data_IF_817378661341
#
_entry.id   IF_817378661341
#
_cell.length_a   1.000
_cell.length_b   1.000
_cell.length_c   1.000
_cell.angle_alpha   90.00
_cell.angle_beta   90.00
_cell.angle_gamma   90.00
#
_symmetry.space_group_name_H-M   'P 1'
#
loop_
_entity.id
_entity.type
_entity.pdbx_description
1 polymer ?
#
# COMPACT_ATOMS: atom_id res chain seq x y z
N UNK A 1 -4.66 28.30 -69.23
CA UNK A 1 -3.31 28.08 -68.13
C UNK A 1 -2.66 26.41 -68.90
N UNK A 2 -1.38 26.98 -68.47
CA UNK A 2 -0.93 25.41 -69.47
C UNK A 2 -0.05 25.15 -67.34
N UNK A 3 -0.72 24.31 -67.33
CA UNK A 3 -0.33 23.24 -66.09
C UNK A 3 1.07 22.60 -66.37
N UNK A 4 1.92 23.24 -65.77
CA UNK A 4 3.73 21.98 -65.65
C UNK A 4 3.18 21.17 -65.28
N UNK A 5 3.41 20.23 -65.84
CA UNK A 5 3.60 18.33 -65.48
C UNK A 5 3.99 18.12 -64.39
N UNK A 6 5.06 19.05 -64.22
CA UNK A 6 5.85 18.92 -62.26
C UNK A 6 5.11 19.19 -61.50
N UNK A 7 4.31 20.37 -61.41
CA UNK A 7 3.31 20.79 -60.67
C UNK A 7 2.31 19.78 -59.84
N UNK A 8 1.83 18.44 -60.93
CA UNK A 8 0.66 17.71 -60.52
C UNK A 8 1.49 16.63 -60.09
N UNK A 9 3.06 16.28 -60.68
CA UNK A 9 3.89 15.56 -59.85
C UNK A 9 4.39 15.43 -58.37
N UNK A 10 4.47 16.56 -58.04
CA UNK A 10 4.99 17.40 -56.85
C UNK A 10 3.17 17.14 -55.75
N UNK A 11 2.54 17.70 -56.59
CA UNK A 11 1.00 17.65 -55.54
C UNK A 11 0.79 16.55 -55.05
N UNK A 12 0.68 15.39 -56.35
CA UNK A 12 0.84 14.39 -55.94
C UNK A 12 1.04 13.17 -55.18
N UNK A 13 2.62 13.70 -54.99
CA UNK A 13 3.68 13.10 -54.15
C UNK A 13 3.50 13.60 -52.62
N UNK A 14 3.17 14.67 -52.71
CA UNK A 14 2.64 15.62 -51.30
C UNK A 14 1.48 15.22 -50.85
N UNK A 15 0.81 14.99 -51.67
CA UNK A 15 -0.83 14.47 -51.22
C UNK A 15 -0.38 12.84 -51.12
N UNK A 16 -0.04 12.03 -51.29
CA UNK A 16 0.29 10.42 -51.37
C UNK A 16 1.57 10.32 -49.92
N UNK A 17 2.14 11.38 -49.65
CA UNK A 17 2.83 11.35 -48.02
C UNK A 17 2.05 11.76 -47.22
N UNK A 18 1.00 12.42 -47.52
CA UNK A 18 0.21 13.23 -46.24
C UNK A 18 -0.53 12.30 -46.47
N UNK A 19 -1.76 11.31 -46.71
CA UNK A 19 -2.42 10.61 -46.85
C UNK A 19 -1.78 8.83 -46.67
N UNK A 20 -0.66 8.78 -46.66
CA UNK A 20 0.30 7.66 -45.97
C UNK A 20 0.66 8.36 -44.73
N UNK A 21 1.46 9.47 -44.07
CA UNK A 21 1.28 9.90 -42.73
C UNK A 21 -0.17 9.84 -42.04
N UNK A 22 -1.42 9.86 -42.99
CA UNK A 22 -2.52 9.82 -42.03
C UNK A 22 -2.80 8.26 -42.44
N UNK A 23 -2.65 7.61 -42.93
CA UNK A 23 -3.09 6.45 -42.10
C UNK A 23 -2.06 5.55 -41.19
N UNK A 24 -0.64 6.04 -41.16
CA UNK A 24 0.03 5.53 -40.16
C UNK A 24 -0.50 6.15 -39.25
N UNK A 25 -0.59 7.17 -38.69
CA UNK A 25 -0.80 8.10 -37.28
C UNK A 25 -2.57 7.24 -37.03
N UNK A 26 -3.34 6.87 -38.08
CA UNK A 26 -4.56 6.10 -37.50
C UNK A 26 -4.33 4.53 -37.39
N UNK A 27 -3.25 3.88 -37.78
CA UNK A 27 -2.68 2.98 -37.25
C UNK A 27 -1.88 2.95 -35.74
N UNK A 28 -1.28 3.89 -35.32
CA UNK A 28 -0.74 4.22 -34.20
C UNK A 28 -2.10 4.90 -33.29
N UNK A 29 -3.28 5.05 -33.13
CA UNK A 29 -4.44 5.43 -32.04
C UNK A 29 -5.24 4.22 -32.22
N UNK A 30 -5.00 4.01 -30.53
CA UNK A 30 -5.39 2.82 -29.98
C UNK A 30 -7.12 2.42 -30.14
N UNK A 31 -7.86 1.79 -30.85
CA UNK A 31 -9.14 1.49 -31.15
C UNK A 31 -9.64 1.51 -29.87
N UNK A 32 -10.89 2.41 -29.64
CA UNK A 32 -11.57 2.45 -28.85
C UNK A 32 -12.69 1.22 -27.92
N UNK A 33 -12.15 -0.13 -28.39
CA UNK A 33 -12.46 -1.00 -28.38
C UNK A 33 -11.67 -1.73 -27.70
N UNK A 34 -10.31 -1.62 -27.40
CA UNK A 34 -9.33 -2.08 -26.25
C UNK A 34 -9.55 -1.81 -24.27
N UNK A 35 -10.04 -2.04 -24.59
CA UNK A 35 -10.27 -2.01 -22.37
C UNK A 35 -8.75 -1.47 -22.25
N UNK A 36 -9.02 -0.41 -21.24
CA UNK A 36 -7.81 0.31 -20.10
C UNK A 36 -7.29 -0.65 -19.54
N UNK A 37 -5.79 -1.03 -19.14
CA UNK A 37 -5.46 -2.01 -18.06
C UNK A 37 -6.04 -1.43 -17.02
N UNK A 38 -6.42 -0.28 -16.44
CA UNK A 38 -7.25 0.13 -15.39
C UNK A 38 -9.06 -0.63 -15.27
N UNK A 39 -9.58 -1.08 -16.02
CA UNK A 39 -10.49 -1.05 -16.34
C UNK A 39 -10.83 -2.61 -15.85
N UNK A 40 -9.68 -3.22 -15.82
CA UNK A 40 -10.09 -4.78 -15.54
C UNK A 40 -9.72 -4.91 -14.42
N UNK A 41 -8.98 -3.82 -13.50
CA UNK A 41 -8.87 -4.07 -12.54
C UNK A 41 -10.46 -3.31 -11.39
N UNK A 42 -11.01 -2.77 -12.24
CA UNK A 42 -12.80 -2.40 -11.65
C UNK A 42 -13.86 -3.31 -11.40
N UNK A 43 -13.90 -3.73 -12.87
CA UNK A 43 -14.87 -5.29 -12.86
C UNK A 43 -14.97 -6.11 -11.71
N UNK A 44 -14.07 -6.57 -11.48
CA UNK A 44 -13.65 -7.23 -10.26
C UNK A 44 -14.06 -6.79 -8.59
N UNK A 45 -14.54 -5.85 -8.67
CA UNK A 45 -15.50 -5.65 -7.42
C UNK A 45 -16.71 -4.67 -7.35
N UNK A 46 -17.43 -5.55 -8.20
CA UNK A 46 -19.25 -5.09 -7.89
C UNK A 46 -19.11 -6.24 -6.88
N UNK A 47 -19.37 -5.36 -6.03
CA UNK A 47 -20.59 -5.53 -4.54
C UNK A 47 -21.14 -6.53 -4.62
N UNK A 48 -20.86 -7.72 -3.96
CA UNK A 48 -21.87 -8.61 -3.10
C UNK A 48 -22.39 -7.99 -1.83
N UNK A 49 -23.19 -7.14 -1.81
CA UNK A 49 -23.45 -6.88 -0.39
C UNK A 49 -23.80 -8.26 0.45
N UNK A 50 -23.66 -8.00 1.63
CA UNK A 50 -23.99 -9.19 2.70
C UNK A 50 -24.54 -8.86 3.67
N UNK A 51 -26.12 -8.67 3.91
CA UNK A 51 -27.01 -8.71 4.30
C UNK A 51 -26.40 -8.59 6.12
N UNK A 52 -27.00 -8.31 7.36
CA UNK A 52 -26.83 -8.60 8.52
C UNK A 52 -27.23 -9.58 8.67
N UNK A 53 -26.27 -10.86 9.11
CA UNK A 53 -26.71 -12.33 9.60
C UNK A 53 -28.02 -12.36 10.91
N UNK A 54 -28.98 -12.64 10.81
CA UNK A 54 -29.85 -13.05 11.25
C UNK A 54 -29.64 -14.15 11.83
N UNK A 55 -29.80 -14.90 13.33
CA UNK A 55 -29.19 -16.08 13.89
C UNK A 55 -29.37 -17.33 13.26
N UNK A 56 -28.40 -18.08 13.54
CA UNK A 56 -29.17 -19.50 12.86
C UNK A 56 -27.85 -20.90 13.44
N UNK A 57 -27.94 -21.78 14.27
CA UNK A 57 -26.54 -22.56 14.28
C UNK A 57 -26.93 -23.30 13.09
N UNK A 58 -25.80 -24.10 12.74
CA UNK A 58 -26.35 -24.83 11.70
C UNK A 58 -24.81 -25.41 11.22
N UNK A 59 -23.90 -26.75 11.52
CA UNK A 59 -22.73 -27.08 10.62
C UNK A 59 -23.12 -27.88 9.67
N UNK A 60 -22.47 -27.40 8.25
CA UNK A 60 -21.86 -28.30 7.62
C UNK A 60 -21.01 -28.48 7.15
N UNK A 61 -20.18 -29.64 7.40
CA UNK A 61 -18.77 -30.24 6.74
C UNK A 61 -18.79 -30.74 5.25
N UNK A 62 -17.57 -29.85 4.60
CA UNK A 62 -17.71 -30.25 2.99
C UNK A 62 -16.99 -29.46 1.89
N UNK A 63 -16.80 -28.21 2.06
CA UNK A 63 -16.30 -27.07 1.05
C UNK A 63 -15.48 -25.86 1.44
N UNK A 64 -15.07 -25.51 2.68
CA UNK A 64 -13.77 -24.70 2.75
C UNK A 64 -12.91 -25.16 2.47
N UNK A 65 -11.97 -26.00 1.27
CA UNK A 65 -11.01 -25.90 0.79
C UNK A 65 -10.60 -24.95 0.21
N UNK A 66 -9.97 -24.18 1.33
CA UNK A 66 -9.01 -22.65 1.29
C UNK A 66 -8.19 -22.93 0.02
N UNK A 67 -8.37 -22.34 -0.92
CA UNK A 67 -6.97 -22.37 -2.26
C UNK A 67 -6.28 -21.66 -2.40
N UNK A 68 -4.81 -21.60 -1.70
CA UNK A 68 -4.10 -20.25 -1.83
C UNK A 68 -3.40 -19.73 -2.74
N UNK A 69 -3.60 -18.66 -3.48
CA UNK A 69 -3.53 -18.26 -4.47
C UNK A 69 -1.48 -18.29 -4.71
N UNK A 70 -0.79 -18.64 -4.05
CA UNK A 70 0.37 -19.17 -4.29
C UNK A 70 0.86 -20.56 -3.71
N UNK A 71 1.05 -21.41 -4.54
CA UNK A 71 1.39 -22.90 -4.10
C UNK A 71 2.79 -22.44 -2.95
N UNK A 72 2.40 -23.45 -1.74
CA UNK A 72 3.11 -23.37 -0.56
C UNK A 72 4.17 -23.90 -1.12
N UNK A 73 5.59 -23.29 -0.73
CA UNK A 73 6.95 -23.94 -0.94
C UNK A 73 7.31 -25.17 -0.60
N UNK A 74 7.78 -26.38 -1.51
CA UNK A 74 8.23 -27.43 -1.14
C UNK A 74 8.89 -27.63 -0.05
N UNK A 75 8.71 -28.14 0.91
CA UNK A 75 9.23 -28.38 2.41
C UNK A 75 9.48 -29.94 2.35
N UNK A 76 11.13 -29.86 2.07
CA UNK A 76 11.44 -31.58 2.18
C UNK A 76 11.95 -31.77 3.64
N UNK A 77 10.89 -33.12 3.91
CA UNK A 77 11.07 -33.15 5.54
C UNK A 77 11.26 -34.39 5.53
N UNK A 78 12.14 -35.53 6.48
CA UNK A 78 11.83 -36.57 6.96
C UNK A 78 10.53 -36.63 7.46
N UNK A 79 9.69 -37.64 6.90
CA UNK A 79 8.25 -37.99 7.81
C UNK A 79 8.13 -38.64 9.01
N UNK A 80 8.37 -38.02 10.23
CA UNK A 80 8.33 -38.20 11.67
C UNK A 80 7.41 -39.31 11.86
N UNK A 81 7.36 -40.08 11.99
CA UNK A 81 5.53 -40.99 12.63
C UNK A 81 5.62 -40.85 14.22
N UNK A 82 4.48 -40.01 13.88
CA UNK A 82 4.03 -39.51 15.37
C UNK A 82 3.65 -40.38 15.92
N UNK A 83 3.34 -41.12 15.53
CA UNK A 83 1.92 -42.66 16.57
C UNK A 83 2.96 -43.60 16.88
N UNK A 84 4.32 -43.87 16.22
CA UNK A 84 5.66 -44.26 16.99
C UNK A 84 6.26 -43.90 18.20
N UNK A 85 6.05 -42.02 18.09
CA UNK A 85 6.71 -41.41 19.36
C UNK A 85 6.12 -41.38 20.07
N UNK A 86 4.35 -41.26 19.75
CA UNK A 86 3.25 -41.17 20.81
C UNK A 86 3.30 -42.76 21.72
N UNK A 87 3.72 -43.36 20.91
CA UNK A 87 3.81 -45.07 22.33
C UNK A 87 4.48 -45.03 22.73
N UNK A 88 6.05 -44.60 21.99
CA UNK A 88 7.36 -45.05 22.44
C UNK A 88 7.15 -43.50 24.26
N UNK A 89 6.59 -42.60 23.64
CA UNK A 89 6.24 -41.78 24.77
C UNK A 89 5.78 -42.46 26.00
N UNK A 90 4.27 -42.95 25.69
CA UNK A 90 2.96 -43.70 26.43
C UNK A 90 3.79 -44.81 27.48
N UNK A 91 4.63 -45.66 26.65
CA UNK A 91 5.37 -46.40 27.49
C UNK A 91 5.95 -45.71 28.20
N UNK A 92 6.70 -44.64 28.28
CA UNK A 92 7.84 -44.29 29.12
C UNK A 92 7.30 -43.30 29.71
N UNK A 93 6.17 -42.73 29.76
CA UNK A 93 5.17 -42.10 30.69
C UNK A 93 4.62 -43.24 32.04
N UNK A 94 4.38 -44.19 31.15
CA UNK A 94 3.73 -45.32 32.25
C UNK A 94 4.81 -46.15 33.32
N UNK A 95 6.23 -45.94 32.65
CA UNK A 95 6.78 -46.07 33.77
C UNK A 95 7.58 -44.84 34.38
N UNK A 96 7.85 -43.89 34.29
CA UNK A 96 7.93 -42.01 35.02
C UNK A 96 6.74 -42.33 35.96
N UNK A 97 5.19 -42.34 35.88
CA UNK A 97 4.55 -42.14 36.59
C UNK A 97 4.87 -42.42 38.30
N UNK A 98 5.74 -42.48 38.68
CA UNK A 98 6.56 -43.24 40.73
C UNK A 98 7.42 -42.18 40.40
N UNK A 99 7.95 -40.67 39.66
CA UNK A 99 8.66 -40.06 40.16
C UNK A 99 8.13 -38.67 39.32
N UNK A 100 7.47 -37.54 39.96
CA UNK A 100 7.50 -35.92 40.15
C UNK A 100 6.87 -35.29 38.97
N UNK A 101 5.71 -35.02 39.46
CA UNK A 101 5.22 -33.78 38.29
C UNK A 101 5.62 -32.62 37.60
N UNK A 102 6.86 -32.30 38.06
CA UNK A 102 6.85 -30.59 38.02
C UNK A 102 7.55 -30.48 36.35
N UNK A 103 8.40 -31.01 35.92
CA UNK A 103 9.12 -30.95 34.71
C UNK A 103 7.60 -30.77 33.43
N UNK A 104 6.76 -30.70 33.07
CA UNK A 104 6.01 -30.64 32.44
C UNK A 104 5.07 -29.97 32.33
N UNK A 105 5.17 -28.80 32.56
CA UNK A 105 4.99 -27.28 32.48
C UNK A 105 5.83 -26.50 31.55
N UNK A 106 7.17 -26.88 32.29
CA UNK A 106 8.36 -26.11 31.26
C UNK A 106 8.40 -26.47 29.69
N UNK A 107 8.25 -27.53 29.69
CA UNK A 107 8.13 -28.15 28.23
C UNK A 107 7.09 -27.32 27.41
N UNK A 108 6.12 -27.40 27.54
CA UNK A 108 4.94 -26.82 27.26
C UNK A 108 5.48 -24.93 27.17
N UNK A 109 5.98 -24.23 27.63
CA UNK A 109 6.46 -22.83 27.63
C UNK A 109 7.69 -22.93 26.45
N UNK A 110 8.42 -24.04 26.41
CA UNK A 110 9.25 -23.73 25.32
C UNK A 110 9.28 -23.90 24.10
N UNK A 111 7.81 -24.05 23.40
CA UNK A 111 7.11 -24.66 22.17
C UNK A 111 6.46 -23.95 21.95
N UNK A 112 6.15 -22.33 22.11
CA UNK A 112 5.55 -21.62 21.47
C UNK A 112 6.39 -20.32 21.79
N UNK A 113 6.53 -19.73 20.43
CA UNK A 113 7.47 -18.33 20.94
C UNK A 113 6.04 -17.44 21.05
N UNK A 114 6.95 -16.46 22.32
CA UNK A 114 5.70 -15.92 23.06
C UNK A 114 6.74 -14.29 22.79
N UNK A 115 5.76 -12.77 22.99
CA UNK A 115 6.35 -11.68 23.10
C UNK A 115 6.91 -11.93 24.32
N UNK A 116 7.76 -10.54 24.53
CA UNK A 116 8.39 -9.79 25.46
C UNK A 116 7.52 -9.71 26.31
N UNK A 117 7.47 -9.91 27.82
CA UNK A 117 6.13 -9.45 28.49
C UNK A 117 6.51 -7.66 29.27
N UNK A 118 5.11 -7.59 29.13
CA UNK A 118 5.58 -5.52 29.29
C UNK A 118 5.96 -5.38 30.90
N UNK A 119 7.25 -4.54 30.80
CA UNK A 119 7.92 -4.26 32.02
C UNK A 119 7.57 -3.37 32.18
N UNK A 120 7.35 -2.37 31.60
CA UNK A 120 6.97 -0.46 31.97
C UNK A 120 5.53 -0.28 32.18
N UNK A 121 5.15 0.12 33.43
CA UNK A 121 3.95 0.47 33.63
C UNK A 121 3.64 2.23 33.61
N UNK A 122 2.75 1.68 32.66
CA UNK A 122 2.15 3.05 32.16
C UNK A 122 0.63 3.15 32.29
N UNK A 123 0.24 4.78 32.46
CA UNK A 123 -1.11 4.79 33.10
C UNK A 123 -2.00 5.56 31.79
N UNK A 124 -3.28 4.75 31.57
CA UNK A 124 -4.05 5.89 30.15
C UNK A 124 -4.04 7.21 30.50
N UNK A 125 -4.36 8.27 29.32
CA UNK A 125 -4.52 9.92 29.65
C UNK A 125 -5.94 10.01 30.12
N UNK A 126 -6.15 11.09 30.84
CA UNK A 126 -7.58 11.80 31.44
C UNK A 126 -7.58 12.62 30.62
N UNK A 127 -9.00 12.75 29.85
CA UNK A 127 -9.39 14.14 28.86
C UNK A 127 -9.39 15.00 30.17
N UNK A 128 -9.43 16.33 30.38
CA UNK A 128 -10.18 17.27 30.78
C UNK A 128 -10.45 18.31 30.16
N UNK A 129 -11.54 18.41 29.88
CA UNK A 129 -12.19 19.24 28.98
C UNK A 129 -11.84 20.58 29.50
N UNK A 130 -11.65 21.69 28.62
CA UNK A 130 -11.54 23.28 28.90
C UNK A 130 -10.05 23.53 29.91
N UNK A 131 -9.32 22.17 29.77
CA UNK A 131 -8.31 22.19 30.48
C UNK A 131 -6.73 22.25 29.48
N UNK A 132 -6.21 23.31 28.58
CA UNK A 132 -4.86 23.14 28.28
C UNK A 132 -3.98 22.47 28.66
N UNK A 133 -3.25 21.49 27.55
CA UNK A 133 -1.95 20.93 27.88
C UNK A 133 -2.04 19.17 28.70
N UNK A 134 -1.29 18.60 29.13
CA UNK A 134 0.21 19.12 29.69
C UNK A 134 1.37 18.84 28.15
N UNK A 135 1.16 18.56 27.17
CA UNK A 135 1.92 18.43 25.77
C UNK A 135 1.60 19.18 24.85
N UNK A 136 0.62 20.30 25.03
CA UNK A 136 -0.28 21.07 23.63
C UNK A 136 1.09 22.27 23.84
N UNK A 137 1.58 22.93 23.15
CA UNK A 137 2.41 23.95 23.03
C UNK A 137 1.48 25.03 23.81
N UNK A 138 2.24 25.88 24.77
CA UNK A 138 1.84 27.45 25.44
C UNK A 138 2.01 28.38 24.37
N UNK A 139 2.49 28.55 23.73
CA UNK A 139 2.45 29.61 22.75
C UNK A 139 2.45 28.95 21.02
N UNK A 140 2.27 29.98 20.05
CA UNK A 140 2.00 29.22 18.91
C UNK A 140 3.50 28.69 18.48
N UNK A 141 3.62 27.99 17.50
CA UNK A 141 5.09 27.49 16.92
C UNK A 141 5.11 28.84 16.05
N UNK A 142 6.93 29.25 16.27
CA UNK A 142 7.00 30.27 15.49
C UNK A 142 7.66 29.32 13.84
N UNK A 143 7.53 30.91 12.91
CA UNK A 143 7.64 30.38 11.65
C UNK A 143 8.89 30.16 11.23
N UNK A 144 9.55 28.85 10.68
CA UNK A 144 10.99 28.81 10.67
C UNK A 144 11.86 30.23 9.58
N UNK A 145 11.22 30.40 8.84
CA UNK A 145 11.08 32.28 7.76
C UNK A 145 9.90 32.76 8.14
N UNK A 146 9.97 33.75 8.94
CA UNK A 146 8.61 34.72 8.97
C UNK A 146 8.67 35.10 7.44
N UNK A 147 6.77 34.98 7.16
CA UNK A 147 6.71 34.93 5.96
C UNK A 147 7.07 34.11 4.66
N UNK A 148 8.10 33.02 4.85
CA UNK A 148 8.43 32.50 4.05
C UNK A 148 7.07 31.14 3.25
N UNK A 149 7.59 31.24 2.14
CA UNK A 149 6.70 30.03 1.63
C UNK A 149 6.36 29.00 2.10
N UNK A 150 5.79 28.05 2.03
CA UNK A 150 4.63 26.93 2.88
C UNK A 150 4.96 26.90 4.12
N UNK A 151 5.19 28.24 5.24
CA UNK A 151 4.53 28.78 6.09
C UNK A 151 2.91 28.12 6.70
N UNK A 152 2.27 27.54 7.55
CA UNK A 152 1.17 27.10 8.04
C UNK A 152 0.97 26.45 7.27
N UNK A 153 1.55 25.49 6.63
CA UNK A 153 0.95 24.95 5.55
C UNK A 153 0.32 25.28 4.02
N UNK A 154 0.47 27.04 4.02
CA UNK A 154 0.40 27.15 2.77
C UNK A 154 0.37 26.98 1.08
N UNK A 155 -0.44 26.74 0.38
CA UNK A 155 -0.22 26.11 -0.71
C UNK A 155 1.32 27.17 -1.57
N UNK A 156 1.85 26.66 -1.99
CA UNK A 156 3.27 27.42 -2.51
C UNK A 156 3.09 27.18 -4.35
N UNK A 157 2.08 28.11 -5.10
CA UNK A 157 2.13 27.89 -6.47
C UNK A 157 3.25 28.25 -6.86
N UNK A 158 4.44 27.82 -7.81
CA UNK A 158 5.02 28.05 -8.81
C UNK A 158 4.42 28.82 -9.89
N UNK A 159 5.52 29.30 -10.75
CA UNK A 159 4.87 30.35 -11.90
C UNK A 159 5.51 29.26 -13.00
N UNK A 160 5.28 29.55 -14.12
CA UNK A 160 5.54 28.62 -15.77
C UNK A 160 6.99 28.82 -15.95
N UNK A 161 7.60 29.34 -15.28
CA UNK A 161 9.42 29.81 -15.63
C UNK A 161 9.84 28.51 -15.13
N UNK A 162 9.04 27.96 -13.49
CA UNK A 162 10.00 26.71 -13.04
C UNK A 162 9.24 25.50 -13.72
N UNK A 163 8.40 25.25 -14.97
CA UNK A 163 7.94 23.94 -15.07
C UNK A 163 8.63 23.17 -15.39
N UNK A 164 9.99 22.80 -15.98
CA UNK A 164 10.46 22.46 -17.10
C UNK A 164 11.39 21.68 -15.55
N UNK A 165 11.64 22.56 -14.68
CA UNK A 165 12.50 21.87 -13.41
C UNK A 165 11.68 21.31 -12.37
N UNK A 166 10.22 21.77 -12.32
CA UNK A 166 8.86 21.03 -11.69
C UNK A 166 8.73 19.46 -12.07
N UNK A 167 8.65 19.89 -13.48
CA UNK A 167 8.44 17.90 -14.28
C UNK A 167 9.98 16.96 -14.29
N UNK A 168 11.56 17.51 -14.20
CA UNK A 168 12.63 17.16 -14.01
C UNK A 168 12.53 16.32 -12.72
N UNK A 169 12.51 17.16 -11.75
CA UNK A 169 12.27 17.02 -10.26
C UNK A 169 11.03 15.71 -9.84
N UNK A 170 10.21 16.17 -10.35
CA UNK A 170 9.33 14.79 -10.34
C UNK A 170 9.19 13.64 -11.23
N UNK A 171 9.86 13.81 -12.42
CA UNK A 171 10.62 12.35 -13.01
C UNK A 171 11.31 11.21 -11.80
N UNK A 172 11.83 12.31 -11.51
CA UNK A 172 13.02 11.71 -10.56
C UNK A 172 13.14 11.23 -8.97
N UNK A 173 11.93 12.09 -8.67
CA UNK A 173 11.60 11.72 -6.93
C UNK A 173 10.07 11.22 -7.04
N UNK A 174 9.51 11.63 -8.00
CA UNK A 174 7.76 11.63 -7.40
C UNK A 174 7.35 13.26 -7.09
N UNK A 175 7.82 13.73 -6.49
CA UNK A 175 7.80 14.92 -5.72
C UNK A 175 8.38 16.23 -6.39
N UNK A 176 7.54 17.19 -6.05
CA UNK A 176 8.11 18.99 -6.90
C UNK A 176 8.67 19.24 -6.24
N UNK A 177 10.26 18.77 -6.13
CA UNK A 177 11.83 19.29 -5.23
C UNK A 177 11.66 20.88 -5.26
N UNK A 178 11.66 21.63 -6.54
CA UNK A 178 11.61 22.93 -6.29
C UNK A 178 11.04 23.56 -5.40
N UNK A 179 9.75 23.17 -5.54
CA UNK A 179 8.74 23.42 -4.35
C UNK A 179 9.69 23.52 -3.11
N UNK A 180 9.83 21.96 -2.74
CA UNK A 180 10.00 21.46 -1.16
C UNK A 180 11.56 22.63 -1.18
N UNK A 181 12.37 22.03 -1.87
CA UNK A 181 13.84 23.27 -1.51
C UNK A 181 13.30 24.51 -1.55
N UNK A 182 12.44 25.06 -1.53
CA UNK A 182 12.23 26.79 -1.10
C UNK A 182 11.16 26.84 -0.16
N UNK A 183 10.95 26.04 0.45
CA UNK A 183 10.15 25.82 2.04
C UNK A 183 10.99 25.75 3.03
N UNK A 184 10.84 26.22 3.67
CA UNK A 184 11.88 26.06 5.27
C UNK A 184 11.80 24.11 5.61
N UNK A 185 12.93 24.25 5.90
CA UNK A 185 12.96 22.61 6.82
C UNK A 185 12.02 22.66 8.15
N UNK A 186 12.57 24.34 8.68
CA UNK A 186 12.10 24.51 10.05
C UNK A 186 10.04 25.21 9.95
N UNK A 187 9.69 25.10 8.79
CA UNK A 187 8.26 25.42 8.67
C UNK A 187 6.90 25.16 9.79
N UNK A 188 6.35 25.94 10.12
CA UNK A 188 5.19 25.76 10.85
C UNK A 188 4.29 25.03 10.42
N UNK A 189 3.72 24.52 10.46
CA UNK A 189 1.76 23.74 9.97
C UNK A 189 1.02 24.10 10.74
N UNK A 190 -0.42 23.54 10.03
CA UNK A 190 -1.30 24.26 10.35
C UNK A 190 -1.75 22.85 11.12
N UNK A 191 -2.69 23.16 12.16
CA UNK A 191 -3.46 22.12 12.83
C UNK A 191 -4.53 21.19 12.26
N UNK A 192 -4.71 19.99 12.08
CA UNK A 192 -5.39 19.46 11.67
C UNK A 192 -6.26 18.77 12.43
N UNK A 193 -6.08 18.58 14.15
CA UNK A 193 -6.53 17.40 15.17
C UNK A 193 -7.76 18.48 15.43
N UNK A 194 -8.69 17.32 16.10
CA UNK A 194 -10.20 18.23 16.67
C UNK A 194 -9.40 18.91 18.09
N UNK A 195 -10.63 19.45 18.43
CA UNK A 195 -10.68 20.39 19.92
C UNK A 195 -11.26 19.38 20.51
#
# INVERSE_FOLDING_TARGET
MRLKIGFILRSLLVVGSFLGLVVLWSSLTPRPDDPSPLSRMREDRDVNDPMPNRGGNGLAPGEDRFKPVVPWPHVEGVEVDLESIRRINKAKNEQEHHAGGDSQKDIMQRQYLTFKPQTFTYHDPVLRPGILGNFEPKEPEPPGVVGGPGEKAKPLVLGPEFKQAIQASIKEFGFNMVASDMISLDRSVNDLRQE
#
